data_IF_595879320675
#
_entry.id   IF_595879320675
#
_cell.length_a   1.000
_cell.length_b   1.000
_cell.length_c   1.000
_cell.angle_alpha   90.00
_cell.angle_beta   90.00
_cell.angle_gamma   90.00
#
_symmetry.space_group_name_H-M   'P 1'
#
loop_
_entity.id
_entity.type
_entity.pdbx_description
1 polymer ?
#
# COMPACT_ATOMS: atom_id res chain seq x y z
N UNK A 1 19.80 -17.28 14.16
CA UNK A 1 18.69 -16.17 14.11
C UNK A 1 19.30 -16.25 12.16
N UNK A 2 20.63 -16.69 11.85
CA UNK A 2 20.85 -16.69 10.19
C UNK A 2 20.36 -17.85 9.42
N UNK A 3 20.27 -18.64 9.76
CA UNK A 3 19.29 -20.54 9.25
C UNK A 3 17.93 -19.80 8.34
N UNK A 4 17.41 -19.51 9.86
CA UNK A 4 16.20 -19.57 10.17
C UNK A 4 15.14 -18.21 9.06
N UNK A 5 15.67 -17.01 9.20
CA UNK A 5 15.98 -16.25 8.44
C UNK A 5 15.86 -16.25 7.10
N UNK A 6 16.91 -16.94 6.53
CA UNK A 6 17.99 -17.10 5.51
C UNK A 6 16.82 -18.38 4.92
N UNK A 7 16.11 -19.41 5.10
CA UNK A 7 15.13 -20.60 5.09
C UNK A 7 13.59 -19.34 4.63
N UNK A 8 13.27 -18.41 5.24
CA UNK A 8 11.90 -17.74 5.00
C UNK A 8 11.87 -17.13 3.88
N UNK A 9 13.09 -16.43 3.91
CA UNK A 9 13.61 -15.05 2.98
C UNK A 9 14.00 -15.88 1.76
N UNK A 10 14.31 -16.89 1.55
CA UNK A 10 14.41 -18.01 0.54
C UNK A 10 13.27 -18.06 -0.21
N UNK A 11 12.07 -18.69 0.49
CA UNK A 11 10.83 -19.14 0.32
C UNK A 11 9.94 -17.97 -0.31
N UNK A 12 10.05 -16.68 0.51
CA UNK A 12 9.06 -15.16 0.07
C UNK A 12 9.66 -15.43 -1.47
N UNK A 13 11.06 -15.00 -1.40
CA UNK A 13 11.77 -14.31 -2.38
C UNK A 13 11.51 -14.78 -4.08
N UNK A 14 11.05 -16.54 -3.58
CA UNK A 14 10.67 -17.32 -5.02
C UNK A 14 9.60 -16.59 -5.18
N UNK A 15 8.66 -16.16 -4.82
CA UNK A 15 6.94 -16.26 -4.55
C UNK A 15 7.10 -14.32 -5.18
N UNK A 16 8.23 -13.80 -4.25
CA UNK A 16 7.83 -12.01 -4.71
C UNK A 16 9.09 -11.61 -5.85
N UNK A 17 10.10 -12.15 -5.57
CA UNK A 17 11.16 -11.59 -6.71
C UNK A 17 11.48 -12.26 -7.76
N UNK A 18 11.20 -13.46 -8.39
CA UNK A 18 11.19 -14.21 -9.36
C UNK A 18 10.69 -12.91 -10.38
N UNK A 19 11.18 -12.82 -11.49
CA UNK A 19 10.72 -11.92 -12.24
C UNK A 19 9.74 -12.34 -13.20
N UNK A 20 9.57 -13.86 -13.68
CA UNK A 20 8.17 -14.45 -13.66
C UNK A 20 7.45 -14.17 -12.46
N UNK A 21 7.30 -14.59 -11.46
CA UNK A 21 6.43 -14.51 -10.50
C UNK A 21 6.02 -12.73 -10.01
N UNK A 22 7.26 -11.91 -10.54
CA UNK A 22 6.59 -10.49 -10.00
C UNK A 22 5.85 -10.00 -11.55
N UNK A 23 6.47 -10.51 -12.48
CA UNK A 23 5.22 -10.30 -14.03
C UNK A 23 3.59 -10.37 -13.96
N UNK A 24 3.49 -11.30 -12.89
CA UNK A 24 2.00 -11.30 -12.47
C UNK A 24 1.59 -10.46 -11.75
N UNK A 25 1.98 -9.82 -11.09
CA UNK A 25 1.45 -8.73 -10.39
C UNK A 25 0.95 -7.54 -11.24
N UNK A 26 1.66 -7.38 -12.33
CA UNK A 26 1.86 -5.95 -12.98
C UNK A 26 0.57 -5.72 -13.70
N UNK A 27 -0.71 -6.39 -13.30
CA UNK A 27 -1.84 -6.60 -13.57
C UNK A 27 -2.93 -5.89 -12.31
N UNK A 28 -2.59 -6.63 -11.25
CA UNK A 28 -3.20 -6.49 -10.12
C UNK A 28 -2.62 -4.80 -9.45
N UNK A 29 -1.18 -4.75 -9.59
CA UNK A 29 -0.52 -3.56 -9.44
C UNK A 29 -1.38 -2.01 -10.18
N UNK A 30 -1.08 -2.66 -11.57
CA UNK A 30 -1.42 -1.51 -12.62
C UNK A 30 -3.53 -0.52 -12.41
N UNK A 31 -4.32 -1.75 -11.96
CA UNK A 31 -5.39 -1.68 -11.31
C UNK A 31 -5.13 -0.64 -10.19
N UNK A 32 -4.54 -0.99 -8.89
CA UNK A 32 -4.15 -0.01 -7.89
C UNK A 32 -3.85 1.22 -8.72
N UNK A 33 -3.12 0.93 -8.95
CA UNK A 33 -2.18 2.34 -9.95
C UNK A 33 -3.46 3.34 -10.37
N UNK A 34 -4.21 2.50 -10.92
CA UNK A 34 -5.56 3.16 -12.06
C UNK A 34 -6.19 3.94 -10.77
N UNK A 35 -6.59 3.88 -9.82
CA UNK A 35 -7.90 3.65 -8.72
C UNK A 35 -7.24 4.95 -8.19
N UNK A 36 -5.57 4.93 -7.71
CA UNK A 36 -5.01 6.31 -6.98
C UNK A 36 -4.71 7.20 -8.31
N UNK A 37 -4.51 6.65 -9.41
CA UNK A 37 -4.67 8.13 -10.19
C UNK A 37 -6.38 8.94 -10.23
N UNK A 38 -7.19 7.92 -10.25
CA UNK A 38 -8.63 8.55 -10.10
C UNK A 38 -8.82 9.16 -8.68
N UNK A 39 -8.02 8.54 -8.15
CA UNK A 39 -8.77 9.61 -7.01
C UNK A 39 -7.64 10.81 -6.56
N UNK A 40 -6.57 10.57 -6.76
CA UNK A 40 -6.18 12.41 -6.86
C UNK A 40 -6.61 13.08 -7.73
N UNK A 41 -6.95 12.68 -8.80
CA UNK A 41 -7.80 13.56 -9.53
C UNK A 41 -9.06 14.26 -9.07
N UNK A 42 -9.39 13.14 -8.05
CA UNK A 42 -11.25 13.65 -7.56
C UNK A 42 -10.97 14.41 -6.80
N UNK A 43 -9.35 14.20 -5.64
CA UNK A 43 -9.01 15.22 -4.38
C UNK A 43 -9.10 16.44 -4.95
N UNK A 44 -8.03 16.66 -6.27
CA UNK A 44 -7.57 17.68 -6.69
C UNK A 44 -8.93 18.65 -7.17
N UNK A 45 -9.71 17.92 -8.12
CA UNK A 45 -10.81 18.88 -8.85
C UNK A 45 -11.46 19.54 -7.64
N UNK A 46 -11.99 19.26 -6.67
CA UNK A 46 -12.47 19.69 -5.30
C UNK A 46 -11.86 20.18 -4.50
N UNK A 47 -10.38 20.61 -4.85
CA UNK A 47 -9.57 21.48 -3.89
C UNK A 47 -9.75 22.93 -4.99
N UNK A 48 -10.05 24.17 -4.06
CA UNK A 48 -10.05 25.28 -4.66
C UNK A 48 -8.73 25.83 -5.28
N UNK A 49 -7.70 25.27 -4.74
CA UNK A 49 -6.33 26.00 -5.33
C UNK A 49 -6.23 24.73 -6.83
N UNK A 50 -6.69 23.47 -7.40
CA UNK A 50 -6.30 22.29 -7.91
C UNK A 50 -5.33 21.93 -7.26
N UNK A 51 -5.08 21.21 -6.06
CA UNK A 51 -3.81 20.50 -5.26
C UNK A 51 -4.67 19.24 -4.49
N UNK A 52 -3.57 18.50 -4.56
CA UNK A 52 -4.01 17.93 -3.18
C UNK A 52 -3.40 17.83 -1.98
N UNK A 53 -4.25 17.97 -0.89
CA UNK A 53 -3.61 18.59 0.21
C UNK A 53 -2.35 17.92 1.29
N UNK A 54 -2.90 16.59 1.28
CA UNK A 54 -2.06 15.35 1.83
C UNK A 54 -1.64 14.13 0.41
N UNK A 55 -0.60 14.36 -0.20
CA UNK A 55 -0.21 12.96 -0.85
C UNK A 55 0.43 11.91 0.22
N UNK A 56 0.86 12.52 1.52
CA UNK A 56 1.43 10.95 1.81
C UNK A 56 0.68 10.01 2.20
N UNK A 57 -0.78 10.66 2.97
CA UNK A 57 -1.94 9.96 3.31
C UNK A 57 -2.07 9.10 2.23
N UNK A 58 -2.18 9.52 0.57
CA UNK A 58 -2.50 8.75 -0.53
C UNK A 58 -1.78 8.01 -0.92
N UNK A 59 -0.40 8.19 -0.63
CA UNK A 59 0.46 6.87 -0.88
C UNK A 59 0.29 5.79 -0.02
N UNK A 60 0.13 6.38 1.58
CA UNK A 60 0.16 5.05 2.61
C UNK A 60 -1.17 3.73 1.99
N UNK A 61 -2.34 4.55 1.79
CA UNK A 61 -3.59 4.07 1.53
C UNK A 61 -3.42 3.25 0.12
N UNK A 62 -2.44 3.31 -1.00
CA UNK A 62 -1.66 3.20 -2.03
C UNK A 62 -0.93 1.97 -1.54
N UNK A 63 0.12 2.41 -1.39
CA UNK A 63 0.72 1.17 -0.88
C UNK A 63 0.17 0.11 -0.02
N UNK A 64 -0.68 -0.30 1.26
CA UNK A 64 -1.56 -1.03 2.04
C UNK A 64 -2.58 -1.72 0.56
N UNK A 65 -3.18 -1.50 -0.13
CA UNK A 65 -4.11 -1.68 -1.62
C UNK A 65 -2.97 -2.32 -2.15
N UNK A 66 -2.38 -1.96 -2.85
CA UNK A 66 -1.19 -2.44 -3.69
C UNK A 66 -0.67 -3.61 -2.83
N UNK A 67 -0.01 -3.85 -1.76
CA UNK A 67 0.42 -5.15 -1.18
C UNK A 67 -0.01 -6.33 -0.98
N UNK A 68 -1.76 -5.78 -0.37
CA UNK A 68 -3.09 -6.95 -0.55
C UNK A 68 -3.37 -7.24 -1.29
N UNK A 69 -3.21 -6.54 -2.39
CA UNK A 69 -3.82 -7.18 -4.07
C UNK A 69 -2.18 -8.09 -4.82
N UNK A 70 -1.38 -8.13 -3.79
CA UNK A 70 0.01 -9.30 -4.37
C UNK A 70 -0.22 -10.12 -3.22
N UNK A 71 -0.50 -9.60 -2.23
CA UNK A 71 -0.47 -10.71 -1.09
C UNK A 71 -1.83 -12.09 -0.92
N UNK A 72 -2.88 -11.01 -1.08
CA UNK A 72 -4.10 -11.66 -0.89
C UNK A 72 -5.11 -11.54 -2.09
N UNK A 73 -4.80 -11.39 -3.23
CA UNK A 73 -5.47 -11.17 -4.40
C UNK A 73 -6.39 -9.93 -3.91
N UNK A 74 -6.54 -9.51 -3.30
CA UNK A 74 -7.71 -9.05 -2.26
C UNK A 74 -7.70 -7.24 -2.54
N UNK A 75 -8.91 -6.86 -2.46
CA UNK A 75 -9.07 -5.11 -2.87
C UNK A 75 -9.56 -4.77 -1.50
N UNK A 76 -8.80 -4.06 -0.45
CA UNK A 76 -9.28 -3.39 0.72
C UNK A 76 -10.22 -2.64 0.77
N UNK A 77 -9.98 -1.67 -0.29
CA UNK A 77 -10.84 -0.18 -0.82
C UNK A 77 -10.18 0.90 -0.26
N UNK A 78 -8.76 0.80 0.12
CA UNK A 78 -7.86 2.11 0.74
C UNK A 78 -8.47 3.55 -0.43
N UNK A 79 -8.70 3.31 -1.36
CA UNK A 79 -8.70 4.31 -2.34
C UNK A 79 -10.15 4.70 -2.34
N UNK A 80 -10.92 3.97 -1.85
CA UNK A 80 -12.46 4.54 -2.16
C UNK A 80 -12.75 5.54 -1.59
N UNK A 81 -13.59 6.39 -1.88
CA UNK A 81 -14.19 7.73 -1.16
C UNK A 81 -14.74 7.69 -0.14
N UNK A 82 -14.90 6.47 0.37
CA UNK A 82 -15.54 6.38 1.92
C UNK A 82 -14.50 5.00 1.90
N UNK A 83 -13.35 5.17 3.33
CA UNK A 83 -12.02 4.15 3.79
C UNK A 83 -12.85 2.86 4.45
N UNK A 84 -12.94 1.87 4.49
CA UNK A 84 -13.43 1.00 5.69
C UNK A 84 -12.74 1.58 6.92
N UNK A 85 -13.42 1.83 7.95
CA UNK A 85 -13.02 1.87 9.23
C UNK A 85 -11.89 0.76 9.70
N UNK A 86 -11.64 -0.19 9.80
CA UNK A 86 -10.57 -1.10 10.05
C UNK A 86 -9.47 -0.91 9.26
N UNK A 87 -9.53 -0.47 7.81
CA UNK A 87 -8.51 -0.34 6.94
C UNK A 87 -7.49 1.45 7.41
N UNK A 88 -8.40 2.38 8.11
CA UNK A 88 -7.63 3.09 8.41
C UNK A 88 -7.22 3.27 9.44
N UNK A 89 -8.00 2.56 10.59
CA UNK A 89 -7.31 2.06 12.24
C UNK A 89 -6.03 1.11 12.31
N UNK A 90 -5.87 0.48 10.68
CA UNK A 90 -4.72 -0.28 10.30
C UNK A 90 -3.67 0.55 9.76
N UNK A 91 -3.65 1.73 9.11
CA UNK A 91 -2.65 2.50 8.09
C UNK A 91 -2.72 3.36 9.65
N UNK A 92 -3.34 4.18 10.55
CA UNK A 92 -2.62 4.67 11.52
C UNK A 92 -1.86 3.81 12.80
N UNK A 93 -2.69 2.62 12.84
CA UNK A 93 -1.21 2.24 13.47
C UNK A 93 0.19 1.78 13.48
N UNK A 94 0.23 1.01 11.56
CA UNK A 94 1.20 1.34 11.48
C UNK A 94 2.15 2.93 11.24
N UNK A 95 1.37 3.77 11.23
CA UNK A 95 1.81 4.99 11.12
C UNK A 95 2.61 5.38 12.70
N UNK A 96 1.53 5.33 13.58
CA UNK A 96 1.87 5.17 15.42
C UNK A 96 3.26 4.25 15.55
N UNK A 97 2.89 3.32 15.19
CA UNK A 97 4.37 2.00 15.33
C UNK A 97 5.63 2.82 14.96
N UNK A 98 6.13 3.04 13.50
CA UNK A 98 7.33 3.91 13.35
C UNK A 98 7.42 5.05 13.79
N UNK A 99 6.42 6.01 13.92
CA UNK A 99 6.53 7.67 14.78
C UNK A 99 6.92 6.84 16.14
N UNK A 100 6.18 6.11 16.77
CA UNK A 100 7.46 5.55 18.09
C UNK A 100 8.61 5.07 18.34
N UNK A 101 9.49 4.38 16.85
CA UNK A 101 10.34 3.75 16.98
C UNK A 101 11.46 4.60 16.77
N UNK A 102 10.97 6.01 16.20
CA UNK A 102 11.73 7.63 15.86
C UNK A 102 12.26 7.62 16.86
N UNK A 103 11.13 7.64 17.79
CA UNK A 103 11.41 8.34 19.43
C UNK A 103 11.99 7.82 20.40
N UNK A 104 12.53 6.49 19.99
CA UNK A 104 12.84 5.51 21.58
C UNK A 104 14.51 4.88 20.92
N UNK A 105 14.43 5.33 19.64
CA UNK A 105 16.24 5.31 18.90
C UNK A 105 16.94 6.60 19.46
#
# INVERSE_FOLDING_TARGET
>A
EGEEWQRLRSLVGRLLLRPRAAEAYAGPVGAVVGDLVQRLQHLRDRHPQQLVPDVATEFYKFGLEGISSVLFASRLGCLRQEVPRDTEAFIRAIGTMFGMTLLTM
#
